data_IF_175359193097
#
_entry.id   IF_175359193097
#
_cell.length_a   1.000
_cell.length_b   1.000
_cell.length_c   1.000
_cell.angle_alpha   90.00
_cell.angle_beta   90.00
_cell.angle_gamma   90.00
#
_symmetry.space_group_name_H-M   'P 1'
#
loop_
_entity.id
_entity.type
_entity.pdbx_description
1 polymer ?
#
# COMPACT_ATOMS: atom_id res chain seq x y z
N UNK A 1 -49.56 -33.55 57.34
CA UNK A 1 -49.91 -32.74 55.84
C UNK A 1 -49.12 -31.01 56.24
N UNK A 2 -48.27 -31.06 55.63
CA UNK A 2 -47.66 -29.38 56.18
C UNK A 2 -47.07 -29.04 54.41
N UNK A 3 -48.09 -28.09 53.93
CA UNK A 3 -47.70 -27.62 52.63
C UNK A 3 -46.21 -26.27 52.61
N UNK A 4 -44.80 -26.55 52.13
CA UNK A 4 -43.90 -25.94 51.66
C UNK A 4 -44.05 -25.25 50.44
N UNK A 5 -44.62 -23.76 50.94
CA UNK A 5 -44.45 -22.67 50.07
C UNK A 5 -42.88 -22.39 49.25
N UNK A 6 -42.99 -22.54 48.21
CA UNK A 6 -41.61 -22.53 47.28
C UNK A 6 -41.27 -21.15 46.53
N UNK A 7 -40.75 -20.20 47.47
CA UNK A 7 -40.02 -18.97 47.21
C UNK A 7 -38.76 -18.97 46.01
N UNK A 8 -39.29 -19.18 44.92
CA UNK A 8 -38.10 -18.52 43.74
C UNK A 8 -38.30 -17.49 43.11
N UNK A 9 -37.75 -16.20 43.28
CA UNK A 9 -37.76 -14.68 42.88
C UNK A 9 -37.26 -14.88 41.46
N UNK A 10 -37.37 -14.14 40.94
CA UNK A 10 -37.44 -13.88 38.85
C UNK A 10 -35.80 -13.89 38.70
N UNK A 11 -35.18 -14.67 37.76
CA UNK A 11 -33.99 -14.48 37.14
C UNK A 11 -33.87 -12.84 36.93
N UNK A 12 -32.62 -12.25 37.02
CA UNK A 12 -32.48 -11.05 36.63
C UNK A 12 -31.72 -11.07 35.57
N UNK A 13 -31.45 -10.40 34.52
CA UNK A 13 -30.16 -10.38 32.99
C UNK A 13 -29.18 -9.84 33.62
N UNK A 14 -27.88 -11.08 33.67
CA UNK A 14 -26.64 -10.59 33.86
C UNK A 14 -26.32 -9.98 32.69
N UNK A 15 -26.07 -8.37 32.72
CA UNK A 15 -24.92 -7.74 32.28
C UNK A 15 -23.81 -8.11 31.72
N UNK A 16 -23.83 -8.60 30.31
CA UNK A 16 -22.68 -8.74 29.37
C UNK A 16 -22.06 -7.69 28.65
N UNK A 17 -22.33 -5.79 29.03
CA UNK A 17 -22.08 -5.04 27.98
C UNK A 17 -20.52 -4.23 28.20
N UNK A 18 -19.86 -5.64 29.36
CA UNK A 18 -18.63 -4.97 29.79
C UNK A 18 -17.16 -6.01 28.94
N UNK A 19 -17.88 -7.61 28.90
CA UNK A 19 -17.04 -8.02 28.00
C UNK A 19 -17.16 -8.12 26.47
N UNK A 20 -18.30 -7.40 26.06
CA UNK A 20 -18.58 -7.22 24.24
C UNK A 20 -18.19 -5.72 23.71
N UNK A 21 -17.90 -4.97 25.06
CA UNK A 21 -17.20 -3.43 24.72
C UNK A 21 -15.19 -4.00 25.04
N UNK A 22 -14.84 -5.64 25.92
CA UNK A 22 -13.82 -5.83 25.64
C UNK A 22 -13.12 -6.36 24.56
N UNK A 23 -13.80 -7.00 23.68
CA UNK A 23 -13.83 -8.03 22.39
C UNK A 23 -13.51 -6.69 21.23
N UNK A 24 -14.93 -5.77 21.27
CA UNK A 24 -14.39 -4.54 19.89
C UNK A 24 -13.63 -3.33 20.22
N UNK A 25 -12.84 -3.62 21.53
CA UNK A 25 -11.83 -2.82 21.76
C UNK A 25 -10.34 -3.49 21.35
N UNK A 26 -10.44 -4.74 21.32
CA UNK A 26 -9.15 -6.26 20.76
C UNK A 26 -9.26 -5.94 19.72
N UNK A 27 -10.70 -6.04 19.00
CA UNK A 27 -11.00 -6.27 17.66
C UNK A 27 -10.32 -4.88 16.75
N UNK A 28 -11.00 -3.67 17.44
CA UNK A 28 -10.22 -2.64 17.38
C UNK A 28 -8.87 -2.23 17.06
N UNK A 29 -8.30 -2.48 17.50
CA UNK A 29 -6.44 -2.72 17.76
C UNK A 29 -5.79 -3.94 16.89
N UNK A 30 -6.81 -5.20 16.52
CA UNK A 30 -6.24 -6.05 15.72
C UNK A 30 -5.97 -5.65 14.34
N UNK A 31 -7.42 -4.76 13.85
CA UNK A 31 -7.80 -4.18 12.37
C UNK A 31 -6.70 -3.16 12.31
N UNK A 32 -6.46 -2.36 13.39
CA UNK A 32 -5.22 -1.15 13.38
C UNK A 32 -3.78 -1.41 12.85
N UNK A 33 -3.60 -2.44 13.95
CA UNK A 33 -2.17 -3.11 13.52
C UNK A 33 -2.08 -4.05 12.07
N UNK A 34 -3.15 -4.34 12.07
CA UNK A 34 -3.11 -4.97 10.73
C UNK A 34 -2.98 -3.74 9.44
N UNK A 35 -3.54 -2.69 9.81
CA UNK A 35 -3.61 -1.50 8.59
C UNK A 35 -2.27 -1.14 8.63
N UNK A 36 -1.64 -0.91 10.32
CA UNK A 36 -0.79 -0.45 10.42
C UNK A 36 0.63 -1.38 9.34
N UNK A 37 0.55 -2.66 9.78
CA UNK A 37 1.31 -3.62 8.82
C UNK A 37 1.41 -3.56 7.83
N UNK A 38 0.04 -3.32 6.72
CA UNK A 38 0.00 -3.31 5.26
C UNK A 38 0.57 -1.91 5.15
N UNK A 39 0.46 -0.85 5.90
CA UNK A 39 1.07 0.44 5.30
C UNK A 39 2.85 0.15 5.68
N UNK A 40 3.50 -0.41 6.57
CA UNK A 40 4.58 -0.44 6.79
C UNK A 40 5.47 -1.53 5.90
N UNK A 41 4.60 -2.45 5.25
CA UNK A 41 4.98 -3.27 4.10
C UNK A 41 4.62 -2.67 3.00
N UNK A 42 4.67 -1.48 2.61
CA UNK A 42 4.36 -0.36 1.66
C UNK A 42 5.73 0.26 1.62
N UNK A 43 6.53 0.81 2.78
CA UNK A 43 7.91 1.24 2.96
C UNK A 43 8.58 0.35 2.77
N UNK A 44 8.64 -0.88 3.45
CA UNK A 44 10.18 -1.69 3.01
C UNK A 44 10.00 -2.44 2.03
N UNK A 45 8.93 -2.48 0.87
CA UNK A 45 9.02 -2.65 -0.30
C UNK A 45 9.52 -1.26 -1.02
N UNK A 46 10.37 -0.85 -0.53
CA UNK A 46 11.38 0.46 -0.80
C UNK A 46 11.84 0.38 -2.41
N UNK A 47 10.75 1.38 -2.85
CA UNK A 47 10.75 1.71 -4.17
C UNK A 47 11.62 1.46 -4.97
N UNK A 48 12.15 1.02 -5.62
CA UNK A 48 13.24 1.25 -6.25
C UNK A 48 14.10 2.10 -6.61
N UNK A 49 15.02 2.47 -5.56
CA UNK A 49 15.90 4.22 -6.05
C UNK A 49 15.82 4.75 -7.75
N UNK A 50 15.13 4.85 -8.37
CA UNK A 50 14.89 5.67 -9.54
C UNK A 50 16.14 5.96 -10.02
N UNK A 51 17.18 5.55 -10.95
CA UNK A 51 18.57 5.91 -11.23
C UNK A 51 18.14 7.20 -12.23
N UNK A 52 18.83 8.32 -11.60
CA UNK A 52 18.41 9.59 -13.01
C UNK A 52 19.49 9.84 -13.60
N UNK A 53 19.27 9.98 -14.88
CA UNK A 53 20.37 10.48 -15.88
C UNK A 53 19.71 11.67 -15.87
N UNK A 54 20.79 12.63 -16.79
CA UNK A 54 20.72 13.85 -17.96
C UNK A 54 21.09 13.41 -18.96
N UNK A 55 19.77 14.13 -19.66
CA UNK A 55 19.69 13.60 -21.26
C UNK A 55 20.62 13.83 -21.96
N UNK A 56 21.42 13.67 -23.02
CA UNK A 56 21.94 13.89 -23.79
C UNK A 56 21.36 14.48 -25.06
N UNK A 57 22.70 15.16 -25.98
CA UNK A 57 22.13 15.22 -27.63
C UNK A 57 22.14 14.34 -28.10
N UNK A 58 21.08 13.95 -28.92
CA UNK A 58 20.62 13.08 -29.63
C UNK A 58 19.85 11.94 -29.25
N UNK A 59 19.88 11.51 -28.24
CA UNK A 59 19.13 11.06 -26.95
C UNK A 59 17.44 10.93 -27.47
N UNK A 60 16.55 9.54 -27.25
CA UNK A 60 15.35 9.90 -27.62
C UNK A 60 15.23 8.82 -26.23
N UNK A 61 13.35 9.07 -25.71
CA UNK A 61 13.54 7.88 -24.74
C UNK A 61 13.16 6.39 -25.40
N UNK A 62 13.21 6.22 -26.48
CA UNK A 62 13.59 4.85 -27.18
C UNK A 62 15.20 4.54 -27.20
N UNK A 63 15.42 5.29 -27.60
CA UNK A 63 16.84 4.54 -26.71
C UNK A 63 17.84 4.83 -25.81
N UNK A 64 17.25 5.31 -25.35
CA UNK A 64 17.63 5.70 -23.87
C UNK A 64 16.66 4.10 -22.55
N UNK A 65 15.84 4.10 -23.19
CA UNK A 65 14.94 2.07 -22.79
C UNK A 65 15.93 1.03 -23.60
N UNK A 66 15.94 1.16 -24.84
CA UNK A 66 16.57 0.33 -25.33
C UNK A 66 18.30 0.25 -24.67
N UNK A 67 18.64 1.01 -24.46
CA UNK A 67 19.96 0.51 -24.31
C UNK A 67 19.88 0.21 -22.89
N UNK A 68 18.97 0.76 -21.37
CA UNK A 68 19.01 0.52 -20.46
C UNK A 68 17.79 -0.59 -19.44
N UNK A 69 17.42 -1.24 -20.66
CA UNK A 69 16.73 -2.68 -20.39
C UNK A 69 16.42 -2.99 -22.19
N UNK A 70 17.58 -3.80 -21.93
CA UNK A 70 17.45 -4.83 -23.42
C UNK A 70 16.89 -6.34 -23.62
N UNK A 71 16.34 -6.85 -21.78
CA UNK A 71 15.77 -7.75 -21.96
C UNK A 71 14.28 -7.47 -22.08
N UNK A 72 13.88 -6.31 -22.02
CA UNK A 72 12.34 -6.21 -21.75
C UNK A 72 12.11 -5.57 -23.05
N UNK A 73 11.04 -5.42 -23.09
CA UNK A 73 9.97 -4.64 -24.41
C UNK A 73 10.44 -2.59 -23.72
N UNK A 74 10.78 -2.62 -24.85
CA UNK A 74 11.43 -1.03 -24.65
C UNK A 74 9.98 -0.75 -24.70
N UNK A 75 8.95 -0.74 -24.95
CA UNK A 75 7.65 0.12 -25.17
C UNK A 75 7.31 0.07 -24.14
N UNK A 76 6.80 -0.73 -23.29
CA UNK A 76 6.75 -0.97 -22.21
C UNK A 76 7.76 0.27 -20.93
N UNK A 77 8.91 -0.06 -21.21
CA UNK A 77 9.74 0.49 -20.37
C UNK A 77 9.96 2.32 -20.32
N UNK A 78 9.22 2.84 -22.25
CA UNK A 78 9.29 3.74 -22.28
C UNK A 78 8.06 4.67 -21.39
N UNK A 79 6.37 3.73 -21.68
CA UNK A 79 5.63 4.35 -21.00
C UNK A 79 5.92 4.19 -19.18
N UNK A 80 6.56 3.40 -18.75
CA UNK A 80 7.01 3.88 -17.57
C UNK A 80 7.80 4.68 -17.14
N UNK A 81 8.80 4.87 -17.87
CA UNK A 81 9.79 6.31 -18.16
C UNK A 81 9.28 7.36 -18.02
N UNK A 82 7.96 7.70 -18.78
CA UNK A 82 7.49 8.77 -18.94
C UNK A 82 6.28 8.89 -17.74
N UNK A 83 5.21 7.98 -17.48
CA UNK A 83 4.77 7.66 -16.09
C UNK A 83 5.68 8.68 -15.08
N UNK A 84 6.92 8.20 -14.73
CA UNK A 84 7.50 8.17 -13.54
C UNK A 84 7.59 9.75 -13.59
N UNK A 85 8.24 10.39 -14.44
CA UNK A 85 8.69 11.84 -14.62
C UNK A 85 7.87 12.89 -15.31
N UNK A 86 6.12 11.91 -15.32
CA UNK A 86 4.90 13.10 -15.51
C UNK A 86 4.86 13.46 -16.56
N UNK A 87 5.80 12.84 -18.04
CA UNK A 87 5.73 13.36 -19.40
C UNK A 87 4.22 13.10 -19.79
N UNK A 88 3.87 14.27 -20.66
CA UNK A 88 2.59 13.98 -21.39
C UNK A 88 2.59 13.64 -22.93
N UNK A 89 3.83 13.30 -23.07
CA UNK A 89 4.43 13.12 -24.76
C UNK A 89 5.82 12.38 -24.71
N UNK A 90 6.16 11.24 -25.39
CA UNK A 90 7.55 11.12 -25.46
C UNK A 90 8.88 12.13 -25.95
N UNK A 91 8.90 13.14 -25.77
CA UNK A 91 9.17 14.51 -26.20
C UNK A 91 10.17 14.64 -25.00
N UNK A 92 11.52 14.66 -25.28
CA UNK A 92 12.76 15.10 -23.90
C UNK A 92 13.56 16.13 -24.41
N UNK A 93 13.86 16.94 -23.60
CA UNK A 93 14.68 17.61 -23.73
C UNK A 93 16.07 17.80 -23.47
N UNK A 94 17.12 18.27 -24.18
CA UNK A 94 18.73 18.14 -23.97
C UNK A 94 18.87 18.58 -22.49
N UNK A 95 19.41 17.88 -21.55
CA UNK A 95 19.85 19.14 -20.44
C UNK A 95 18.49 18.37 -19.42
N UNK A 96 17.91 17.94 -20.02
CA UNK A 96 16.62 17.01 -18.92
C UNK A 96 16.69 16.34 -18.03
N UNK A 97 16.22 15.76 -17.06
CA UNK A 97 16.77 15.46 -15.93
C UNK A 97 15.61 13.86 -15.40
N UNK A 98 16.11 13.27 -15.80
CA UNK A 98 15.09 11.87 -16.39
C UNK A 98 15.45 11.04 -14.86
N UNK A 99 14.39 10.66 -14.59
CA UNK A 99 14.08 9.54 -13.60
C UNK A 99 13.93 8.24 -14.71
N UNK A 100 14.67 6.95 -14.06
CA UNK A 100 14.41 5.52 -14.75
C UNK A 100 13.79 4.73 -13.50
N UNK A 101 12.88 3.61 -14.01
CA UNK A 101 12.73 2.84 -13.34
C UNK A 101 14.23 1.76 -13.19
N UNK A 102 14.31 0.74 -12.16
CA UNK A 102 15.27 -0.14 -12.19
C UNK A 102 15.55 -1.34 -12.91
#
# INVERSE_FOLDING_TARGET
MYAAGYATKPRTPLRSDRALRHVYRWALVLVAALAVMLALSRIAQGGEAAATMVVQPGDTLWTIAAARYPADDTRMRVDEIEQLNGLSSPVINVGETLRLPA
#
